data_IF_301665352173
#
_entry.id   IF_301665352173
#
_cell.length_a   1.000
_cell.length_b   1.000
_cell.length_c   1.000
_cell.angle_alpha   90.00
_cell.angle_beta   90.00
_cell.angle_gamma   90.00
#
_symmetry.space_group_name_H-M   'P 1'
#
loop_
_entity.id
_entity.type
_entity.pdbx_description
1 polymer ?
#
# COMPACT_ATOMS: atom_id res chain seq x y z
N UNK A 1 -6.11 31.82 32.18
CA UNK A 1 -6.08 32.17 31.20
C UNK A 1 -5.01 33.03 30.65
N UNK A 2 -4.38 33.48 29.46
CA UNK A 2 -3.60 33.82 28.92
C UNK A 2 -3.35 34.87 29.25
N UNK A 3 -2.83 35.97 30.13
CA UNK A 3 -2.30 37.22 29.86
C UNK A 3 -2.52 38.21 28.58
N UNK A 4 -2.32 37.76 27.72
CA UNK A 4 -2.07 38.56 26.29
C UNK A 4 -3.66 38.57 25.47
N UNK A 5 -3.80 40.05 25.53
CA UNK A 5 -5.54 40.18 25.22
C UNK A 5 -5.96 39.24 24.20
N UNK A 6 -6.99 39.02 24.68
CA UNK A 6 -8.30 38.40 23.48
C UNK A 6 -7.42 36.89 23.33
N UNK A 7 -6.68 36.26 23.97
CA UNK A 7 -6.02 34.93 23.96
C UNK A 7 -6.78 34.26 25.07
N UNK A 8 -7.52 33.19 24.08
CA UNK A 8 -8.32 32.17 25.26
C UNK A 8 -7.99 31.31 25.85
N UNK A 9 -6.10 30.88 25.33
CA UNK A 9 -5.73 29.52 25.44
C UNK A 9 -5.31 29.79 26.52
N UNK A 10 -4.94 28.56 27.88
CA UNK A 10 -4.35 28.23 28.98
C UNK A 10 -3.02 28.91 29.45
N UNK A 11 -2.81 29.27 30.19
CA UNK A 11 -1.60 30.01 30.76
C UNK A 11 -0.78 28.83 30.76
N UNK A 12 0.56 29.10 31.07
CA UNK A 12 1.82 28.35 31.56
C UNK A 12 2.46 29.02 32.58
N UNK A 13 3.31 28.58 33.06
CA UNK A 13 4.61 29.49 33.62
C UNK A 13 5.34 30.96 33.28
N UNK A 14 4.99 31.82 33.77
CA UNK A 14 5.11 33.29 33.44
C UNK A 14 3.58 34.09 32.60
N UNK A 15 2.54 33.10 32.83
CA UNK A 15 1.28 34.03 32.65
C UNK A 15 0.70 33.84 31.52
N UNK A 16 1.63 33.62 30.78
CA UNK A 16 1.53 33.64 28.73
C UNK A 16 0.83 32.10 28.22
N UNK A 17 0.04 32.12 27.32
CA UNK A 17 0.06 30.50 26.70
C UNK A 17 1.42 30.27 26.36
N UNK A 18 1.49 29.08 25.90
CA UNK A 18 2.54 28.72 24.57
C UNK A 18 3.18 29.58 23.68
N UNK A 19 2.35 30.09 22.74
CA UNK A 19 2.52 31.08 21.94
C UNK A 19 2.76 32.17 22.28
N UNK A 20 1.94 33.00 23.37
CA UNK A 20 2.51 33.75 23.85
C UNK A 20 3.95 34.36 24.88
N UNK A 21 4.62 33.47 24.74
CA UNK A 21 6.10 33.60 25.47
C UNK A 21 5.84 32.58 26.96
N UNK A 22 4.66 31.75 27.06
CA UNK A 22 4.37 31.00 27.92
C UNK A 22 5.50 29.88 28.11
N UNK A 23 6.03 28.74 29.33
CA UNK A 23 6.66 28.13 29.54
C UNK A 23 8.41 28.64 29.60
N UNK A 24 9.13 27.84 30.62
CA UNK A 24 10.80 28.32 30.93
C UNK A 24 11.27 27.48 29.33
N UNK A 25 12.25 28.83 29.40
CA UNK A 25 13.17 28.74 27.75
C UNK A 25 14.51 27.60 28.59
N UNK A 26 15.21 27.37 27.58
CA UNK A 26 15.80 26.68 27.15
C UNK A 26 17.36 27.20 27.56
N UNK A 27 18.09 27.08 28.52
CA UNK A 27 18.87 27.43 29.45
C UNK A 27 20.56 27.55 27.96
N UNK A 28 20.80 26.76 27.56
CA UNK A 28 21.46 27.25 26.42
C UNK A 28 21.39 28.77 25.83
N UNK A 29 22.52 29.46 26.13
CA UNK A 29 22.99 30.90 25.64
C UNK A 29 21.67 31.35 24.27
N UNK A 30 21.16 32.03 24.40
CA UNK A 30 20.92 32.48 23.11
C UNK A 30 19.67 31.67 22.47
N UNK A 31 19.46 30.22 23.57
CA UNK A 31 18.15 30.20 22.67
C UNK A 31 16.95 30.14 22.83
N UNK A 32 15.98 31.06 22.20
CA UNK A 32 14.59 31.23 22.27
C UNK A 32 13.66 29.77 22.21
N UNK A 33 14.07 28.39 22.60
CA UNK A 33 13.25 27.84 22.25
C UNK A 33 12.58 27.43 24.07
N UNK A 34 11.69 26.77 24.10
CA UNK A 34 10.80 26.18 24.65
C UNK A 34 11.14 25.14 25.51
N UNK A 35 11.80 25.08 26.87
CA UNK A 35 12.15 23.46 27.82
C UNK A 35 11.21 23.00 27.62
N UNK A 36 11.66 21.55 27.07
CA UNK A 36 11.31 20.10 26.82
C UNK A 36 11.42 18.99 28.05
N UNK A 37 12.28 19.56 28.96
CA UNK A 37 12.33 19.07 30.01
C UNK A 37 13.88 19.04 30.58
N UNK A 38 14.21 19.32 32.16
CA UNK A 38 15.81 19.58 32.29
C UNK A 38 16.28 21.38 32.02
N UNK A 39 15.53 21.65 31.40
CA UNK A 39 16.32 23.04 31.14
C UNK A 39 16.60 23.30 29.92
N UNK A 40 16.56 22.50 29.03
CA UNK A 40 16.83 22.15 27.72
C UNK A 40 15.45 21.82 26.32
N UNK A 41 15.77 23.10 25.89
CA UNK A 41 14.70 22.50 24.64
C UNK A 41 15.22 21.40 23.94
N UNK A 42 14.00 20.55 22.72
CA UNK A 42 14.18 19.56 22.01
C UNK A 42 16.09 19.11 21.29
N UNK A 43 15.81 20.41 20.66
CA UNK A 43 17.46 20.58 19.65
C UNK A 43 18.90 20.41 21.34
N UNK A 44 18.22 20.66 22.29
CA UNK A 44 19.88 21.01 22.90
C UNK A 44 19.82 20.05 23.96
N UNK A 45 18.53 18.64 23.30
CA UNK A 45 18.91 17.07 24.48
C UNK A 45 17.94 17.20 25.80
N UNK A 46 16.45 18.29 25.16
CA UNK A 46 15.94 18.58 26.14
C UNK A 46 14.47 17.28 25.55
N UNK A 47 13.47 17.00 26.50
CA UNK A 47 12.90 15.73 26.47
C UNK A 47 12.99 14.02 27.42
N UNK A 48 12.28 13.09 26.84
CA UNK A 48 12.77 11.85 27.85
C UNK A 48 13.53 11.45 26.84
N UNK A 49 14.29 10.70 27.72
CA UNK A 49 15.56 10.20 26.97
C UNK A 49 15.00 8.87 26.62
N UNK A 50 15.92 7.83 26.05
CA UNK A 50 15.98 6.55 25.88
C UNK A 50 16.50 5.77 26.54
N UNK A 51 15.91 4.62 27.08
CA UNK A 51 16.06 3.97 28.40
C UNK A 51 17.57 3.37 28.54
N UNK A 52 17.59 2.98 26.96
CA UNK A 52 18.89 1.54 26.89
C UNK A 52 20.49 2.53 27.22
N UNK A 53 20.89 1.45 27.60
CA UNK A 53 22.15 1.95 28.65
C UNK A 53 23.09 3.21 27.18
N UNK A 54 24.08 4.00 27.33
CA UNK A 54 24.35 4.90 26.10
C UNK A 54 23.77 5.56 24.69
N UNK A 55 22.62 5.50 24.98
CA UNK A 55 21.33 5.64 23.79
C UNK A 55 21.65 7.56 24.13
N UNK A 56 21.68 8.26 23.46
CA UNK A 56 21.98 10.00 23.44
C UNK A 56 21.00 10.45 22.85
N UNK A 57 20.05 9.39 21.87
CA UNK A 57 18.66 10.03 21.61
C UNK A 57 17.32 10.23 22.55
N UNK A 58 16.92 11.18 22.14
CA UNK A 58 15.77 11.40 22.89
C UNK A 58 14.77 10.07 22.21
N UNK A 59 13.91 9.70 23.31
CA UNK A 59 13.00 8.68 23.49
C UNK A 59 11.96 8.88 22.25
N UNK A 60 12.17 8.27 21.25
CA UNK A 60 11.67 7.92 20.22
C UNK A 60 10.18 7.34 20.61
N UNK A 61 9.28 7.55 21.19
CA UNK A 61 8.07 6.97 21.59
C UNK A 61 8.37 5.44 21.37
N UNK A 62 7.52 4.35 21.52
CA UNK A 62 7.74 2.92 21.12
C UNK A 62 7.22 2.91 19.28
N UNK A 63 7.36 2.06 18.81
CA UNK A 63 6.74 1.79 17.18
C UNK A 63 4.99 1.86 17.45
N UNK A 64 4.42 2.65 16.78
CA UNK A 64 3.04 2.33 16.73
C UNK A 64 2.56 0.92 16.39
N UNK A 65 2.61 -0.55 18.00
CA UNK A 65 2.09 -1.70 18.06
C UNK A 65 0.46 -1.55 16.99
N UNK A 66 0.66 -2.56 16.48
CA UNK A 66 -0.97 -2.74 15.42
C UNK A 66 -1.71 -4.18 16.42
N UNK A 67 -2.83 -4.43 16.52
CA UNK A 67 -3.46 -5.57 17.17
C UNK A 67 -4.76 -5.33 16.14
N UNK A 68 -5.26 -6.70 16.35
CA UNK A 68 -6.18 -6.87 15.72
C UNK A 68 -7.30 -8.04 16.43
N UNK A 69 -8.27 -8.27 16.16
CA UNK A 69 -8.98 -9.28 16.79
C UNK A 69 -9.40 -10.52 15.82
N UNK A 70 -8.67 -11.52 15.74
CA UNK A 70 -8.65 -12.47 15.02
C UNK A 70 -10.32 -13.62 15.71
N UNK A 71 -11.41 -13.32 14.93
CA UNK A 71 -12.74 -14.28 15.58
C UNK A 71 -13.17 -15.42 14.63
N UNK A 72 -13.52 -16.46 14.89
CA UNK A 72 -13.94 -17.42 14.54
C UNK A 72 -15.45 -17.44 14.79
N UNK A 73 -16.25 -17.38 14.04
CA UNK A 73 -17.84 -17.17 13.73
C UNK A 73 -18.39 -18.20 13.11
N UNK A 74 -18.96 -18.74 13.74
CA UNK A 74 -20.03 -19.81 13.29
C UNK A 74 -21.62 -19.18 12.82
N UNK A 75 -21.80 -18.89 11.65
CA UNK A 75 -22.95 -19.19 11.25
C UNK A 75 -23.94 -19.84 10.97
N UNK A 76 -25.22 -20.13 11.46
CA UNK A 76 -26.18 -20.84 10.83
C UNK A 76 -27.38 -20.49 9.45
N UNK A 77 -27.02 -21.12 8.61
CA UNK A 77 -27.54 -20.67 7.17
C UNK A 77 -29.12 -21.45 7.23
N UNK A 78 -29.79 -20.10 6.84
CA UNK A 78 -31.50 -20.18 6.73
C UNK A 78 -31.50 -19.16 5.94
N UNK A 79 -32.67 -19.86 4.77
CA UNK A 79 -33.04 -18.61 3.77
C UNK A 79 -33.42 -17.18 4.56
N UNK A 80 -33.04 -15.83 3.85
CA UNK A 80 -32.37 -15.79 2.95
C UNK A 80 -31.00 -15.83 2.55
N UNK A 81 -29.99 -16.49 3.58
CA UNK A 81 -28.93 -16.06 3.98
C UNK A 81 -27.76 -17.22 3.38
N UNK A 82 -26.95 -16.86 2.41
CA UNK A 82 -26.72 -17.52 1.72
C UNK A 82 -24.78 -17.85 2.34
N UNK A 83 -23.77 -18.39 1.95
CA UNK A 83 -22.04 -18.12 2.61
C UNK A 83 -22.10 -16.61 2.02
N UNK A 84 -22.17 -16.93 0.07
CA UNK A 84 -21.27 -15.46 -0.13
C UNK A 84 -22.15 -14.17 0.35
N UNK A 85 -23.87 -14.04 0.28
CA UNK A 85 -24.34 -12.88 1.22
C UNK A 85 -23.64 -12.76 2.82
N UNK A 86 -23.62 -13.41 3.54
CA UNK A 86 -23.29 -13.50 4.66
C UNK A 86 -21.79 -13.27 4.87
N UNK A 87 -20.87 -13.29 3.97
CA UNK A 87 -19.40 -12.73 3.33
C UNK A 87 -19.26 -11.60 3.27
N UNK A 88 -20.24 -11.43 1.88
CA UNK A 88 -19.91 -10.24 1.38
C UNK A 88 -20.55 -8.60 3.05
N UNK A 89 -21.70 -9.12 3.29
CA UNK A 89 -21.92 -8.15 4.06
C UNK A 89 -20.96 -8.31 4.94
N UNK A 90 -20.06 -8.91 5.85
CA UNK A 90 -18.93 -8.68 6.95
C UNK A 90 -18.05 -8.19 6.14
N UNK A 91 -18.37 -8.30 4.70
CA UNK A 91 -16.86 -7.88 3.99
C UNK A 91 -17.45 -6.15 3.79
N UNK A 92 -18.40 -5.57 4.00
CA UNK A 92 -19.04 -4.46 3.56
C UNK A 92 -18.52 -3.53 5.70
N UNK A 93 -18.07 -4.28 6.05
CA UNK A 93 -18.47 -3.59 7.51
C UNK A 93 -16.46 -2.92 7.56
N UNK A 94 -17.00 -1.29 8.24
CA UNK A 94 -15.58 -0.71 8.02
C UNK A 94 -14.36 -0.89 9.09
N UNK A 95 -15.17 -1.84 9.99
CA UNK A 95 -13.66 -2.27 11.01
C UNK A 95 -13.58 -3.85 10.53
N UNK A 96 -13.80 -4.17 9.73
CA UNK A 96 -13.38 -5.74 8.98
C UNK A 96 -12.23 -5.29 8.02
N UNK A 97 -11.26 -6.08 8.53
CA UNK A 97 -10.17 -5.65 7.71
C UNK A 97 -9.98 -6.92 6.44
N UNK A 98 -10.53 -8.33 6.57
CA UNK A 98 -10.52 -9.37 6.08
C UNK A 98 -11.51 -10.49 6.52
N UNK A 99 -12.34 -11.36 5.48
CA UNK A 99 -13.33 -12.25 5.91
C UNK A 99 -13.14 -13.68 5.17
N UNK A 100 -12.69 -14.45 5.76
CA UNK A 100 -12.52 -15.83 4.72
C UNK A 100 -13.49 -17.33 5.64
N UNK A 101 -13.89 -18.20 4.64
CA UNK A 101 -14.47 -19.17 5.09
C UNK A 101 -13.21 -19.73 5.75
N UNK A 102 -13.62 -21.01 6.45
CA UNK A 102 -12.74 -21.69 7.42
C UNK A 102 -13.37 -23.04 6.74
N UNK A 103 -11.93 -23.57 6.07
CA UNK A 103 -12.01 -24.90 4.99
C UNK A 103 -12.85 -24.83 3.87
N UNK A 104 -12.62 -23.62 3.23
CA UNK A 104 -13.03 -23.18 1.69
C UNK A 104 -12.16 -24.61 0.87
N UNK A 105 -12.60 -25.07 0.08
CA UNK A 105 -12.42 -26.05 -0.48
C UNK A 105 -12.68 -25.21 -2.14
N UNK A 106 -12.00 -25.57 -3.42
CA UNK A 106 -12.37 -25.20 -4.77
C UNK A 106 -13.32 -26.74 -5.42
N UNK A 107 -14.29 -27.14 -5.54
CA UNK A 107 -14.89 -27.91 -6.13
C UNK A 107 -16.06 -27.34 -7.16
N UNK A 108 -15.71 -28.31 -8.36
CA UNK A 108 -16.58 -28.48 -9.35
C UNK A 108 -18.23 -28.92 -9.32
N UNK A 109 -17.86 -29.29 -7.99
CA UNK A 109 -19.08 -30.45 -7.80
C UNK A 109 -20.66 -29.77 -7.28
N UNK A 110 -21.75 -29.91 -7.01
CA UNK A 110 -22.81 -29.32 -6.69
C UNK A 110 -22.97 -29.68 -4.68
N UNK A 111 -22.48 -28.40 -4.51
CA UNK A 111 -22.38 -28.30 -2.92
C UNK A 111 -23.74 -28.96 -2.53
N UNK A 112 -24.05 -30.11 -1.38
CA UNK A 112 -25.33 -30.08 -0.41
C UNK A 112 -25.07 -28.53 0.17
N UNK A 113 -26.46 -27.81 0.38
CA UNK A 113 -26.32 -26.95 1.19
C UNK A 113 -26.12 -27.16 2.67
N UNK A 114 -25.04 -26.29 3.06
CA UNK A 114 -24.48 -26.40 4.25
C UNK A 114 -25.31 -25.57 5.72
N UNK A 115 -26.07 -26.75 6.68
CA UNK A 115 -26.42 -25.87 6.93
C UNK A 115 -25.84 -24.98 8.11
N UNK A 116 -24.76 -24.82 8.62
CA UNK A 116 -23.86 -23.79 9.09
C UNK A 116 -22.10 -23.53 7.87
N UNK A 117 -21.66 -22.34 8.60
CA UNK A 117 -20.73 -22.10 8.12
C UNK A 117 -19.41 -21.16 8.94
N UNK A 118 -18.24 -21.51 9.32
CA UNK A 118 -17.27 -20.90 10.06
C UNK A 118 -16.90 -19.57 9.03
N UNK A 119 -16.81 -18.18 9.50
CA UNK A 119 -15.53 -17.60 8.95
C UNK A 119 -14.83 -17.17 9.70
N UNK A 120 -13.66 -16.75 9.67
CA UNK A 120 -12.29 -16.20 10.18
C UNK A 120 -12.29 -14.70 10.17
N UNK A 121 -12.95 -14.00 10.76
CA UNK A 121 -13.09 -12.29 10.30
C UNK A 121 -11.56 -11.83 11.31
N UNK A 122 -11.21 -11.10 10.57
CA UNK A 122 -9.90 -10.09 11.07
C UNK A 122 -11.13 -8.54 11.12
N UNK A 123 -10.17 -8.18 12.24
CA UNK A 123 -11.04 -7.45 13.16
C UNK A 123 -10.34 -5.93 13.30
N UNK A 124 -10.39 -4.79 12.69
CA UNK A 124 -9.30 -3.39 13.84
C UNK A 124 -9.39 -2.81 15.10
N UNK A 125 -10.93 -3.27 15.33
CA UNK A 125 -11.21 -2.72 16.31
C UNK A 125 -10.86 -2.75 17.93
N UNK A 126 -10.57 -2.22 18.67
CA UNK A 126 -10.43 -2.79 20.17
C UNK A 126 -10.94 -3.16 20.94
N UNK A 127 -12.50 -3.66 20.22
CA UNK A 127 -13.66 -4.49 20.90
C UNK A 127 -14.46 -5.11 20.04
N UNK A 128 -14.99 -6.12 20.57
CA UNK A 128 -16.00 -6.48 19.88
C UNK A 128 -17.41 -6.19 19.60
N UNK A 129 -17.50 -5.30 20.31
CA UNK A 129 -19.01 -5.07 20.15
C UNK A 129 -19.72 -4.46 19.02
N UNK A 130 -19.14 -3.94 18.11
CA UNK A 130 -19.54 -3.41 17.02
C UNK A 130 -19.68 -4.63 15.89
N UNK A 131 -18.07 -5.46 16.37
CA UNK A 131 -19.20 -6.81 15.35
C UNK A 131 -20.26 -7.08 15.86
N UNK A 132 -20.78 -7.51 17.07
CA UNK A 132 -21.52 -8.14 17.81
C UNK A 132 -23.05 -7.79 17.09
N UNK A 133 -22.70 -6.10 17.50
CA UNK A 133 -23.83 -5.89 17.10
C UNK A 133 -24.60 -5.49 15.26
N UNK A 134 -22.97 -5.66 14.60
CA UNK A 134 -23.53 -6.06 12.92
C UNK A 134 -24.10 -7.17 12.41
N UNK A 135 -23.64 -8.42 13.38
CA UNK A 135 -23.89 -9.50 13.16
C UNK A 135 -25.32 -9.78 14.18
N UNK A 136 -25.68 -8.93 14.89
CA UNK A 136 -26.81 -9.23 15.58
C UNK A 136 -27.92 -8.45 15.00
N UNK A 137 -27.55 -7.57 13.90
CA UNK A 137 -28.61 -6.60 13.09
C UNK A 137 -28.87 -7.65 11.84
N UNK A 138 -28.07 -8.47 11.75
CA UNK A 138 -28.14 -10.33 10.47
C UNK A 138 -29.43 -10.62 10.67
N UNK A 139 -30.79 -10.64 11.93
CA UNK A 139 -31.45 -11.79 12.08
C UNK A 139 -31.29 -12.83 11.56
N UNK A 140 -30.11 -13.23 11.59
CA UNK A 140 -29.31 -14.52 11.70
C UNK A 140 -28.78 -15.39 12.63
N UNK A 141 -28.47 -16.79 12.86
CA UNK A 141 -28.25 -17.37 14.47
C UNK A 141 -26.47 -17.18 14.30
N UNK A 142 -25.99 -17.09 15.02
CA UNK A 142 -24.61 -17.29 14.96
C UNK A 142 -23.87 -17.40 16.72
N UNK A 143 -22.42 -18.24 16.11
CA UNK A 143 -21.71 -18.11 17.72
C UNK A 143 -20.07 -17.64 17.19
N UNK A 144 -19.93 -17.46 18.33
CA UNK A 144 -18.31 -17.21 18.22
C UNK A 144 -17.82 -17.91 19.33
N UNK A 145 -16.73 -18.56 18.19
CA UNK A 145 -16.33 -19.64 18.71
C UNK A 145 -14.46 -19.68 19.11
N UNK A 146 -13.98 -18.06 19.00
CA UNK A 146 -12.80 -18.01 19.26
C UNK A 146 -12.72 -16.29 19.20
N UNK A 147 -12.23 -15.91 19.96
CA UNK A 147 -11.51 -14.65 19.96
C UNK A 147 -10.29 -13.79 20.34
N UNK A 148 -9.36 -13.91 19.48
CA UNK A 148 -8.11 -13.56 19.95
C UNK A 148 -7.76 -12.19 19.63
N UNK A 149 -7.52 -11.49 20.89
CA UNK A 149 -6.23 -10.01 20.41
C UNK A 149 -5.04 -10.79 19.63
N UNK A 150 -4.60 -10.62 18.45
CA UNK A 150 -3.29 -10.64 17.47
C UNK A 150 -2.67 -9.08 17.83
N UNK A 151 -1.42 -9.45 18.19
CA UNK A 151 -0.42 -7.98 18.14
C UNK A 151 0.58 -8.36 17.00
N UNK A 152 0.34 -7.61 15.97
CA UNK A 152 0.97 -7.55 14.81
C UNK A 152 2.86 -6.81 15.27
N UNK A 153 3.68 -7.84 15.27
CA UNK A 153 4.78 -7.34 15.75
C UNK A 153 5.69 -7.08 14.99
N UNK A 154 5.25 -6.97 13.32
CA UNK A 154 6.33 -6.80 12.63
C UNK A 154 7.16 -5.54 12.96
N UNK A 155 8.73 -5.63 12.51
CA UNK A 155 9.31 -4.53 13.75
C UNK A 155 9.81 -3.73 12.87
N UNK A 156 9.22 -3.31 11.10
CA UNK A 156 9.17 -2.03 10.89
C UNK A 156 7.43 -2.38 9.77
N UNK A 157 6.53 -2.35 10.06
CA UNK A 157 4.85 -2.25 9.47
C UNK A 157 5.16 -1.11 8.75
N UNK A 158 4.43 -0.98 7.39
CA UNK A 158 4.45 0.78 6.91
C UNK A 158 2.64 1.12 7.33
N UNK A 159 2.82 1.99 7.70
CA UNK A 159 1.62 3.00 8.07
C UNK A 159 1.55 4.07 7.57
N UNK A 160 0.05 4.47 7.01
CA UNK A 160 -0.49 5.35 6.80
C UNK A 160 -1.05 6.15 7.71
N UNK A 161 -1.00 7.56 7.70
CA UNK A 161 -1.04 8.76 8.73
C UNK A 161 -2.02 9.60 8.13
N UNK A 162 -3.18 9.99 8.82
CA UNK A 162 -3.85 11.21 7.81
C UNK A 162 -3.82 12.07 9.16
N UNK A 163 -3.24 13.21 8.61
CA UNK A 163 -3.27 14.51 9.61
C UNK A 163 -4.32 15.67 8.90
N UNK A 164 -5.17 16.08 9.48
CA UNK A 164 -5.63 17.44 8.63
C UNK A 164 -4.83 18.51 9.75
N UNK A 165 -4.54 19.42 8.46
CA UNK A 165 -3.71 20.52 8.37
C UNK A 165 -4.58 22.18 8.64
N UNK A 166 -4.93 22.89 9.57
CA UNK A 166 -5.50 24.49 9.66
C UNK A 166 -4.94 25.06 9.01
N UNK A 167 -5.28 26.02 8.74
CA UNK A 167 -4.65 27.25 8.05
C UNK A 167 -3.86 27.27 6.43
N UNK A 168 -4.24 25.97 6.15
CA UNK A 168 -3.75 25.42 4.95
C UNK A 168 -4.39 26.56 3.38
N UNK A 169 -3.94 27.97 2.76
CA UNK A 169 -5.12 28.26 2.27
C UNK A 169 -4.72 28.33 0.38
N UNK A 170 -3.93 27.51 0.29
CA UNK A 170 -3.17 27.16 -1.12
C UNK A 170 -2.54 25.71 -1.46
N UNK A 171 -2.33 25.27 -2.33
CA UNK A 171 -1.62 23.79 -2.65
C UNK A 171 -0.12 24.46 -2.90
N UNK A 172 -0.21 25.38 -3.86
CA UNK A 172 0.85 25.54 -4.72
C UNK A 172 2.03 26.15 -3.51
N UNK A 173 1.72 26.73 -2.46
CA UNK A 173 2.71 27.09 -1.79
C UNK A 173 2.48 26.62 0.15
N UNK A 174 0.84 27.24 0.63
CA UNK A 174 0.84 26.42 1.24
C UNK A 174 0.90 25.17 1.83
N UNK A 175 0.44 24.23 0.85
CA UNK A 175 0.74 22.36 0.91
C UNK A 175 2.21 21.92 0.87
N UNK A 176 2.66 22.73 -0.56
CA UNK A 176 4.19 22.36 -0.87
C UNK A 176 4.87 22.12 0.74
N UNK A 177 4.96 23.44 0.79
CA UNK A 177 5.52 23.44 2.53
C UNK A 177 5.59 22.47 3.49
N UNK A 178 4.19 22.10 3.47
CA UNK A 178 4.07 20.97 4.38
C UNK A 178 4.32 20.04 3.76
N UNK A 179 4.17 19.60 2.84
CA UNK A 179 4.83 18.34 2.45
C UNK A 179 6.49 18.36 2.32
N UNK A 180 6.94 19.08 2.00
CA UNK A 180 8.91 19.43 1.81
C UNK A 180 9.34 19.11 3.74
N UNK A 181 7.96 19.75 4.82
CA UNK A 181 8.78 19.30 5.81
C UNK A 181 8.36 18.31 6.26
N UNK A 182 7.26 17.07 5.47
CA UNK A 182 7.02 16.24 6.77
C UNK A 182 8.12 14.89 5.76
N UNK A 183 8.02 15.44 4.38
CA UNK A 183 9.03 14.77 3.36
C UNK A 183 10.82 14.10 4.27
N UNK A 184 11.03 15.61 4.87
CA UNK A 184 12.21 15.84 5.43
C UNK A 184 12.73 14.98 6.75
N UNK A 185 11.65 14.29 7.22
CA UNK A 185 11.24 13.35 8.31
C UNK A 185 12.00 11.90 7.99
N UNK A 186 12.71 11.50 8.82
CA UNK A 186 13.63 10.40 8.50
C UNK A 186 12.37 8.76 8.56
N UNK A 187 12.15 7.57 7.65
CA UNK A 187 11.42 6.56 7.75
C UNK A 187 10.35 7.11 6.89
N UNK A 188 9.73 7.92 6.64
CA UNK A 188 8.72 8.23 5.87
C UNK A 188 9.18 8.18 4.36
N UNK A 189 8.21 7.39 4.01
CA UNK A 189 8.47 7.26 2.31
C UNK A 189 7.85 7.88 1.40
N UNK A 190 6.14 8.05 1.56
CA UNK A 190 5.66 9.13 1.02
C UNK A 190 4.78 10.09 1.50
N UNK A 191 4.35 10.85 0.37
CA UNK A 191 3.82 12.25 1.42
C UNK A 191 2.51 13.01 0.36
N UNK A 192 1.25 12.54 0.54
CA UNK A 192 0.35 13.39 -0.23
C UNK A 192 -0.40 14.48 0.63
N UNK A 193 -1.03 15.22 -0.46
CA UNK A 193 -1.81 16.54 -0.05
C UNK A 193 -3.33 15.92 -0.51
N UNK A 194 -4.09 16.16 0.34
CA UNK A 194 -6.10 16.09 -0.18
C UNK A 194 -6.55 17.33 0.14
N UNK A 195 -6.12 18.29 -0.89
CA UNK A 195 -6.55 19.52 -0.27
C UNK A 195 -7.75 19.90 0.02
N UNK A 196 -8.42 19.54 -0.71
CA UNK A 196 -10.17 19.55 -0.52
C UNK A 196 -10.51 19.38 0.98
N UNK A 197 -9.81 18.17 1.63
CA UNK A 197 -10.40 18.18 2.98
C UNK A 197 -9.06 18.46 4.10
N UNK A 198 -8.47 19.30 3.32
CA UNK A 198 -7.32 19.97 3.99
C UNK A 198 -6.73 19.40 4.86
N UNK A 199 -5.82 17.98 3.98
CA UNK A 199 -5.57 16.64 4.55
C UNK A 199 -4.29 16.39 4.40
N UNK A 200 -3.23 16.21 5.26
CA UNK A 200 -1.81 14.93 4.37
C UNK A 200 -1.96 13.55 4.54
N UNK A 201 -2.12 13.28 4.01
CA UNK A 201 -1.55 11.70 4.21
C UNK A 201 -0.14 11.32 4.11
N UNK A 202 0.29 10.62 5.06
CA UNK A 202 1.66 10.31 4.71
C UNK A 202 2.29 8.54 5.20
N UNK A 203 2.87 8.09 4.45
CA UNK A 203 3.15 6.66 4.69
C UNK A 203 4.63 7.32 4.92
N UNK A 204 4.61 5.68 6.26
CA UNK A 204 5.93 6.04 6.65
C UNK A 204 5.65 4.65 7.72
N UNK A 205 7.15 4.10 8.38
CA UNK A 205 7.30 3.02 8.90
C UNK A 205 6.65 3.20 10.07
N UNK A 206 6.12 2.14 10.82
CA UNK A 206 5.50 2.24 12.38
C UNK A 206 5.99 2.94 13.26
N UNK A 207 7.71 3.07 13.10
CA UNK A 207 8.49 4.05 14.17
C UNK A 207 8.45 5.35 14.07
N UNK A 208 7.86 5.91 12.90
CA UNK A 208 7.61 6.99 12.72
C UNK A 208 5.91 7.85 13.61
N UNK A 209 5.85 8.18 14.55
CA UNK A 209 4.64 8.50 15.92
C UNK A 209 3.89 9.55 14.78
N UNK A 210 2.75 9.81 14.68
CA UNK A 210 1.97 11.15 14.58
C UNK A 210 2.43 12.38 15.36
N UNK A 211 2.28 12.27 16.67
CA UNK A 211 3.22 13.28 17.36
C UNK A 211 4.10 13.60 16.57
N UNK A 212 5.71 12.80 16.13
CA UNK A 212 6.94 13.92 15.02
C UNK A 212 5.99 14.15 14.22
N UNK A 213 5.48 13.72 13.51
CA UNK A 213 4.90 14.51 12.31
C UNK A 213 4.30 16.05 12.96
N UNK A 214 3.19 15.78 13.86
CA UNK A 214 2.18 16.59 14.24
C UNK A 214 3.51 18.09 14.14
N UNK A 215 4.45 17.55 15.28
CA UNK A 215 5.75 18.43 15.61
C UNK A 215 6.39 19.07 14.46
N UNK A 216 6.52 18.34 13.42
CA UNK A 216 7.19 18.97 12.28
C UNK A 216 6.31 19.58 11.78
N UNK A 217 5.14 19.92 11.61
CA UNK A 217 4.26 20.55 11.02
C UNK A 217 3.78 21.81 11.94
N UNK A 218 3.81 21.94 13.08
CA UNK A 218 3.82 23.08 13.74
C UNK A 218 4.97 23.93 13.79
N UNK A 219 6.18 22.99 13.49
CA UNK A 219 7.39 23.76 13.59
C UNK A 219 7.89 24.79 12.22
N UNK A 220 6.98 24.76 11.03
CA UNK A 220 6.79 25.71 9.99
C UNK A 220 5.76 26.49 9.98
N UNK A 221 4.77 26.43 10.77
CA UNK A 221 3.73 27.64 11.96
C UNK A 221 2.34 26.94 11.09
N UNK A 222 2.27 25.91 10.81
CA UNK A 222 0.94 25.25 10.85
C UNK A 222 0.53 24.39 12.10
N UNK A 223 -0.90 24.18 12.73
CA UNK A 223 -1.32 23.65 13.60
C UNK A 223 -2.02 22.21 12.68
N UNK A 224 -2.09 21.13 12.97
CA UNK A 224 -2.27 19.66 12.27
C UNK A 224 -3.26 18.83 13.56
N UNK A 225 -3.81 18.27 13.50
CA UNK A 225 -5.09 17.41 14.02
C UNK A 225 -4.41 15.85 13.28
N UNK A 226 -4.47 14.92 13.93
CA UNK A 226 -4.18 13.28 13.90
C UNK A 226 -6.00 12.84 13.62
N UNK A 227 -6.11 12.55 12.47
CA UNK A 227 -7.51 12.03 11.62
C UNK A 227 -7.26 10.45 12.26
N UNK A 228 -6.29 9.71 11.51
CA UNK A 228 -5.91 8.28 11.73
C UNK A 228 -4.65 7.76 11.23
N UNK A 229 -3.94 6.88 12.21
CA UNK A 229 -2.93 5.99 11.80
C UNK A 229 -3.44 4.59 11.69
N UNK A 230 -3.44 4.24 10.70
CA UNK A 230 -3.71 2.33 9.57
C UNK A 230 -2.61 1.89 9.08
N UNK A 231 -2.64 0.42 9.77
CA UNK A 231 -0.99 -0.25 9.14
C UNK A 231 -1.54 -0.39 7.69
N UNK A 232 -0.79 -0.50 6.65
CA UNK A 232 -0.69 -0.14 4.96
C UNK A 232 -0.97 -2.00 4.91
N UNK A 233 -1.79 -2.40 4.15
CA UNK A 233 -1.24 -3.80 3.47
C UNK A 233 -0.12 -4.02 2.80
N UNK A 234 0.56 -5.09 2.50
CA UNK A 234 1.52 -5.81 1.66
C UNK A 234 0.25 -6.01 0.44
N UNK A 235 1.44 -5.44 -0.47
CA UNK A 235 1.38 -6.13 -1.92
C UNK A 235 2.26 -6.68 -2.27
N UNK A 236 1.81 -7.78 -2.72
CA UNK A 236 2.85 -8.61 -3.01
C UNK A 236 2.55 -9.69 -4.51
N UNK A 237 3.41 -9.17 -5.11
CA UNK A 237 2.89 -9.81 -6.57
C UNK A 237 3.72 -11.25 -6.59
N UNK A 238 3.02 -12.17 -7.21
CA UNK A 238 3.62 -13.61 -7.68
C UNK A 238 3.51 -13.74 -9.18
N UNK A 239 4.38 -14.46 -9.76
CA UNK A 239 4.39 -15.01 -11.00
C UNK A 239 3.84 -16.40 -11.13
N UNK A 240 3.13 -16.40 -12.02
CA UNK A 240 2.16 -17.83 -11.68
C UNK A 240 2.48 -18.39 -12.96
N UNK A 241 2.84 -20.46 -12.64
CA UNK A 241 3.06 -21.12 -13.24
C UNK A 241 2.05 -22.13 -13.67
N UNK A 242 1.48 -23.28 -14.80
CA UNK A 242 0.66 -24.42 -14.89
C UNK A 242 1.89 -25.13 -14.29
N UNK A 243 1.04 -26.68 -13.21
CA UNK A 243 2.08 -27.24 -12.78
C UNK A 243 1.66 -28.54 -14.49
N UNK A 244 2.43 -28.45 -15.04
CA UNK A 244 2.26 -28.84 -16.44
C UNK A 244 2.81 -28.17 -17.51
N UNK A 245 3.25 -27.04 -17.42
CA UNK A 245 3.07 -25.98 -18.73
C UNK A 245 2.17 -25.18 -19.63
N UNK A 246 0.89 -25.75 -19.57
CA UNK A 246 0.10 -25.18 -20.32
C UNK A 246 -0.64 -23.74 -19.85
N UNK A 247 -0.92 -22.69 -21.17
CA UNK A 247 -1.29 -21.99 -20.40
C UNK A 247 -2.56 -21.58 -19.41
N UNK A 248 -2.53 -20.37 -18.68
CA UNK A 248 -3.40 -20.23 -17.57
C UNK A 248 -4.83 -19.61 -18.30
N UNK A 249 -5.47 -20.52 -18.72
CA UNK A 249 -6.72 -19.76 -19.01
C UNK A 249 -7.98 -19.12 -17.51
N UNK A 250 -8.99 -18.57 -18.12
CA UNK A 250 -9.81 -17.08 -17.96
C UNK A 250 -10.23 -18.08 -16.79
N UNK A 251 -10.84 -19.35 -16.62
CA UNK A 251 -11.28 -20.20 -15.66
C UNK A 251 -10.53 -20.70 -14.69
N UNK A 252 -8.99 -21.02 -14.64
CA UNK A 252 -7.93 -21.16 -13.85
C UNK A 252 -7.77 -20.25 -13.25
N UNK A 253 -8.00 -19.00 -13.65
CA UNK A 253 -7.42 -17.53 -13.36
C UNK A 253 -8.46 -16.85 -12.18
N UNK A 254 -9.83 -17.16 -12.42
CA UNK A 254 -10.88 -16.87 -11.97
C UNK A 254 -10.75 -17.81 -10.72
N UNK A 255 -10.56 -19.02 -10.88
CA UNK A 255 -10.40 -20.36 -9.44
C UNK A 255 -9.16 -19.79 -8.60
N UNK A 256 -8.07 -19.04 -9.13
CA UNK A 256 -6.78 -19.06 -8.40
C UNK A 256 -7.86 -17.79 -7.40
N UNK A 257 -8.00 -16.56 -8.14
CA UNK A 257 -8.63 -15.61 -7.26
C UNK A 257 -9.59 -15.72 -6.36
N UNK A 258 -10.83 -16.84 -6.55
CA UNK A 258 -11.67 -17.50 -5.62
C UNK A 258 -11.16 -17.80 -4.56
N UNK A 259 -10.01 -19.28 -4.68
CA UNK A 259 -9.42 -19.31 -3.59
C UNK A 259 -8.18 -18.72 -2.54
N UNK A 260 -7.48 -18.10 -3.57
CA UNK A 260 -6.90 -17.11 -2.64
C UNK A 260 -7.74 -16.09 -1.94
N UNK A 261 -8.75 -15.66 -2.04
CA UNK A 261 -9.93 -14.73 -1.56
C UNK A 261 -10.11 -15.66 0.37
N UNK A 262 -9.99 -16.57 -0.17
CA UNK A 262 -10.13 -17.18 1.40
C UNK A 262 -8.68 -18.01 2.28
N UNK A 263 -7.65 -17.24 1.70
CA UNK A 263 -6.65 -17.42 2.71
C UNK A 263 -6.61 -16.53 3.82
N UNK A 264 -6.30 -16.59 4.95
CA UNK A 264 -5.95 -15.64 6.07
C UNK A 264 -5.50 -14.34 6.18
N UNK A 265 -6.10 -13.18 6.05
CA UNK A 265 -5.36 -12.01 6.16
C UNK A 265 -5.01 -11.45 4.14
N UNK A 266 -5.78 -12.02 3.60
CA UNK A 266 -5.85 -11.61 2.02
C UNK A 266 -7.14 -10.69 2.44
N UNK A 267 -6.96 -9.65 1.80
CA UNK A 267 -7.78 -8.01 1.84
C UNK A 267 -8.37 -8.55 0.30
N UNK A 268 -7.40 -8.22 -1.06
CA UNK A 268 -7.61 -8.36 -2.20
C UNK A 268 -6.65 -9.19 -3.09
N UNK A 269 -7.41 -9.44 -3.98
CA UNK A 269 -6.54 -10.34 -5.19
C UNK A 269 -6.90 -9.73 -6.74
N UNK A 270 -5.66 -9.74 -7.28
CA UNK A 270 -5.95 -9.20 -8.59
C UNK A 270 -5.18 -10.03 -9.42
N UNK A 271 -5.67 -11.26 -10.19
CA UNK A 271 -5.24 -12.17 -11.39
C UNK A 271 -4.97 -11.52 -12.54
N UNK A 272 -3.95 -11.37 -13.16
CA UNK A 272 -3.43 -11.11 -14.67
C UNK A 272 -3.07 -11.86 -15.67
N UNK A 273 -3.98 -12.24 -16.11
CA UNK A 273 -3.50 -14.10 -16.85
C UNK A 273 -2.45 -13.75 -18.26
N UNK A 274 -2.77 -12.63 -18.72
CA UNK A 274 -2.31 -12.15 -20.16
C UNK A 274 -0.85 -11.74 -19.68
N UNK A 275 -0.09 -11.39 -18.21
CA UNK A 275 0.97 -11.20 -18.11
C UNK A 275 1.43 -12.33 -16.66
N UNK A 276 0.93 -13.50 -16.77
CA UNK A 276 1.32 -14.46 -15.96
C UNK A 276 1.11 -14.41 -14.78
N UNK A 277 0.29 -12.90 -14.42
CA UNK A 277 1.12 -12.20 -12.91
C UNK A 277 -0.28 -12.73 -11.72
N UNK A 278 -0.30 -12.48 -10.17
CA UNK A 278 -1.45 -12.29 -9.33
C UNK A 278 -0.43 -11.60 -8.79
N UNK A 279 -1.51 -10.67 -8.15
CA UNK A 279 -1.35 -9.25 -7.32
C UNK A 279 -2.04 -9.64 -5.90
N UNK A 280 -1.56 -10.07 -4.75
CA UNK A 280 -2.29 -10.65 -3.63
C UNK A 280 -2.01 -9.07 -2.58
N UNK A 281 -2.92 -8.68 -1.55
CA UNK A 281 -3.01 -7.58 -1.15
C UNK A 281 -3.34 -8.46 0.14
N UNK A 282 -3.01 -7.80 1.63
CA UNK A 282 -3.32 -8.09 2.53
C UNK A 282 -2.45 -8.58 3.59
N UNK A 283 -2.54 -8.90 4.94
CA UNK A 283 -1.72 -9.46 6.04
C UNK A 283 -1.54 -10.78 6.27
N UNK A 284 -0.95 -11.53 5.10
CA UNK A 284 -1.10 -12.87 5.12
C UNK A 284 0.11 -13.51 5.05
N UNK A 285 0.30 -15.13 5.51
CA UNK A 285 1.44 -15.68 5.18
C UNK A 285 1.75 -16.44 3.42
N UNK A 286 2.93 -15.72 2.88
CA UNK A 286 3.33 -15.96 1.46
C UNK A 286 2.65 -17.75 1.57
N UNK A 287 3.27 -18.44 2.35
CA UNK A 287 3.52 -19.87 2.72
C UNK A 287 1.94 -20.48 2.02
N UNK A 288 0.76 -19.91 2.84
CA UNK A 288 -0.47 -20.32 2.90
C UNK A 288 -1.01 -19.55 1.39
N UNK A 289 -0.63 -18.76 1.05
CA UNK A 289 -1.07 -18.15 -0.81
C UNK A 289 -0.74 -19.10 -2.06
N UNK A 290 0.66 -19.72 -1.61
CA UNK A 290 1.60 -20.33 -2.40
C UNK A 290 0.93 -21.71 -2.33
N UNK A 291 0.63 -22.55 -1.11
CA UNK A 291 -0.32 -23.92 -0.86
C UNK A 291 -1.53 -23.44 -1.53
N UNK A 292 -2.22 -22.42 -1.65
CA UNK A 292 -3.46 -22.16 -1.89
C UNK A 292 -3.98 -22.45 -3.37
N UNK A 293 -3.14 -21.77 -3.77
CA UNK A 293 -2.36 -21.60 -5.35
C UNK A 293 -2.24 -23.31 -5.85
N UNK A 294 -1.61 -24.29 -5.54
CA UNK A 294 -1.18 -25.60 -5.59
C UNK A 294 -2.51 -26.34 -5.79
N UNK A 295 -3.42 -26.06 -5.18
CA UNK A 295 -4.89 -26.36 -5.70
C UNK A 295 -5.59 -26.44 -6.44
N UNK A 296 -5.06 -25.26 -7.02
CA UNK A 296 -5.47 -25.58 -8.72
C UNK A 296 -4.48 -25.40 -9.88
N UNK A 297 -3.58 -26.15 -9.57
CA UNK A 297 -2.64 -26.75 -10.55
C UNK A 297 -1.68 -25.40 -11.50
N UNK A 298 -1.45 -24.23 -9.95
CA UNK A 298 -0.49 -23.00 -10.22
C UNK A 298 0.69 -23.64 -8.99
N UNK A 299 2.23 -22.87 -9.66
CA UNK A 299 3.06 -22.64 -8.90
C UNK A 299 3.31 -21.15 -8.92
N UNK A 300 3.07 -20.45 -7.96
CA UNK A 300 3.53 -19.29 -7.02
C UNK A 300 5.20 -18.92 -7.04
N UNK A 301 5.74 -18.16 -8.11
CA UNK A 301 6.86 -17.56 -7.40
C UNK A 301 7.05 -16.18 -7.13
N UNK A 302 6.90 -15.66 -5.96
CA UNK A 302 7.46 -14.11 -5.37
C UNK A 302 8.35 -13.23 -6.15
N UNK A 303 7.84 -12.26 -6.67
CA UNK A 303 9.07 -11.24 -7.18
C UNK A 303 9.41 -10.95 -6.52
N UNK A 304 9.28 -10.12 -5.26
CA UNK A 304 10.23 -9.64 -4.71
C UNK A 304 10.95 -10.30 -3.57
N UNK A 305 10.96 -11.83 -3.95
CA UNK A 305 11.98 -12.58 -3.07
C UNK A 305 13.32 -12.90 -3.96
N UNK A 306 13.04 -12.47 -5.34
CA UNK A 306 14.41 -13.30 -6.10
C UNK A 306 15.23 -11.71 -6.23
N UNK A 307 15.31 -10.44 -5.52
CA UNK A 307 16.56 -9.83 -5.67
C UNK A 307 18.00 -10.27 -4.62
N UNK A 308 18.08 -11.28 -4.81
CA UNK A 308 19.76 -11.63 -4.51
C UNK A 308 20.89 -10.50 -5.49
N UNK A 309 21.23 -9.47 -4.78
CA UNK A 309 22.33 -8.61 -5.82
C UNK A 309 23.57 -9.03 -6.11
N UNK A 310 24.00 -10.27 -5.80
CA UNK A 310 25.52 -10.69 -6.17
C UNK A 310 25.31 -12.31 -6.82
N UNK A 311 24.53 -12.60 -7.87
CA UNK A 311 24.87 -13.83 -8.68
C UNK A 311 24.03 -13.47 -9.80
N UNK A 312 23.93 -12.50 -10.87
CA UNK A 312 23.62 -12.27 -11.91
C UNK A 312 24.87 -11.80 -12.64
N UNK A 313 25.39 -12.60 -13.13
CA UNK A 313 26.69 -12.83 -14.26
C UNK A 313 26.84 -13.94 -14.84
N UNK A 314 26.15 -14.03 -15.90
CA UNK A 314 26.72 -15.76 -16.21
C UNK A 314 25.54 -16.06 -17.70
N UNK A 315 25.98 -15.61 -18.96
CA UNK A 315 25.47 -15.82 -20.10
C UNK A 315 24.12 -16.31 -20.54
N UNK A 316 23.38 -15.71 -21.38
CA UNK A 316 22.25 -16.58 -22.14
C UNK A 316 22.77 -16.32 -23.36
N UNK A 317 23.34 -16.99 -24.46
CA UNK A 317 23.22 -16.99 -25.64
C UNK A 317 22.12 -16.40 -26.49
N UNK A 318 21.59 -15.77 -27.37
CA UNK A 318 20.88 -15.53 -28.03
C UNK A 318 20.19 -16.93 -29.29
N UNK A 319 19.25 -17.25 -28.51
CA UNK A 319 18.17 -18.24 -29.36
C UNK A 319 17.45 -17.08 -30.18
N UNK A 320 18.00 -17.19 -31.69
CA UNK A 320 17.66 -16.98 -32.56
C UNK A 320 16.01 -17.77 -32.66
N UNK A 321 15.07 -17.21 -32.77
CA UNK A 321 13.73 -17.53 -33.19
C UNK A 321 13.29 -16.93 -34.77
N UNK A 322 12.85 -17.86 -35.38
CA UNK A 322 12.27 -17.11 -36.84
C UNK A 322 10.74 -16.82 -36.46
N UNK A 323 10.76 -15.72 -36.15
CA UNK A 323 9.47 -14.83 -36.43
C UNK A 323 8.24 -14.35 -37.34
N UNK A 324 7.74 -15.44 -37.23
CA UNK A 324 6.17 -15.60 -38.36
C UNK A 324 5.38 -14.41 -37.89
N UNK A 325 3.93 -13.90 -38.51
CA UNK A 325 3.26 -12.77 -38.29
C UNK A 325 2.59 -13.29 -37.93
N UNK A 326 2.27 -14.84 -36.82
CA UNK A 326 1.64 -14.94 -35.67
C UNK A 326 1.49 -14.61 -34.31
N UNK A 327 3.16 -14.00 -34.48
CA UNK A 327 3.69 -14.05 -33.17
C UNK A 327 2.85 -12.87 -31.95
N UNK A 328 2.54 -13.10 -31.31
CA UNK A 328 1.64 -12.32 -30.16
C UNK A 328 2.62 -11.64 -29.19
N UNK A 329 2.24 -10.42 -29.05
CA UNK A 329 3.04 -9.43 -27.57
C UNK A 329 4.16 -9.69 -26.90
N UNK A 330 5.18 -10.20 -27.06
CA UNK A 330 6.42 -10.79 -26.93
C UNK A 330 7.32 -10.29 -27.89
N UNK A 331 7.27 -10.70 -28.97
CA UNK A 331 8.05 -10.13 -30.22
C UNK A 331 8.45 -9.08 -29.84
N UNK A 332 9.98 -8.67 -29.86
CA UNK A 332 10.26 -7.07 -30.11
C UNK A 332 10.17 -6.57 -31.07
N UNK A 333 10.08 -7.23 -32.09
CA UNK A 333 9.90 -7.02 -33.51
C UNK A 333 8.22 -6.08 -33.84
N UNK A 334 7.15 -7.03 -33.27
CA UNK A 334 5.85 -6.67 -33.13
C UNK A 334 5.68 -5.88 -32.51
N UNK A 335 6.00 -5.39 -31.04
CA UNK A 335 5.78 -4.20 -30.29
C UNK A 335 6.91 -3.12 -31.00
N UNK A 336 7.73 -3.19 -31.58
CA UNK A 336 8.37 -1.66 -32.36
C UNK A 336 7.27 -1.68 -33.58
N UNK A 337 6.47 -2.51 -33.96
CA UNK A 337 5.56 -2.05 -34.96
C UNK A 337 4.71 -1.41 -34.63
N UNK A 338 4.07 -2.09 -33.72
CA UNK A 338 2.96 -1.33 -32.94
C UNK A 338 3.19 -0.13 -32.38
N UNK A 339 4.11 -0.16 -30.83
CA UNK A 339 4.57 1.54 -30.76
C UNK A 339 4.71 2.32 -31.99
N UNK A 340 5.25 1.72 -33.00
CA UNK A 340 5.35 3.51 -34.44
C UNK A 340 3.73 3.16 -34.94
N UNK A 341 2.84 2.31 -35.53
CA UNK A 341 1.93 2.73 -35.59
C UNK A 341 0.90 3.40 -34.54
N UNK A 342 1.05 3.34 -33.49
CA UNK A 342 0.50 4.13 -32.81
C UNK A 342 0.93 5.82 -32.21
N UNK A 343 2.22 5.83 -32.59
CA UNK A 343 2.92 7.04 -33.19
C UNK A 343 2.57 8.07 -34.20
N UNK A 344 2.01 7.08 -35.38
CA UNK A 344 1.70 7.57 -36.72
C UNK A 344 0.24 7.94 -36.44
N UNK A 345 -0.98 7.05 -35.39
CA UNK A 345 -2.02 7.61 -35.62
C UNK A 345 -2.52 9.12 -34.56
N UNK A 346 -1.34 9.51 -33.74
CA UNK A 346 -1.44 10.31 -33.04
C UNK A 346 -0.65 11.62 -33.63
N UNK A 347 -0.85 12.21 -34.83
CA UNK A 347 0.01 12.53 -35.66
C UNK A 347 1.56 12.94 -35.89
N UNK A 348 2.39 12.18 -34.83
CA UNK A 348 3.79 11.96 -35.00
C UNK A 348 4.70 11.32 -36.28
N UNK A 349 5.13 12.51 -36.78
CA UNK A 349 6.36 12.11 -37.93
C UNK A 349 7.40 11.55 -37.36
N UNK A 350 7.39 10.34 -38.11
CA UNK A 350 9.27 9.23 -36.98
C UNK A 350 9.94 9.72 -37.87
N UNK A 351 11.45 10.08 -37.98
CA UNK A 351 12.06 10.34 -38.77
C UNK A 351 12.67 9.31 -39.72
N UNK A 352 12.65 9.69 -41.06
CA UNK A 352 13.12 9.16 -41.46
C UNK A 352 11.69 7.69 -41.96
N UNK A 353 10.73 8.15 -41.67
CA UNK A 353 9.61 6.79 -42.06
C UNK A 353 8.96 7.86 -43.10
N UNK A 354 8.75 7.23 -44.48
CA UNK A 354 7.87 8.28 -45.47
C UNK A 354 6.45 7.59 -45.82
N UNK A 355 5.73 7.43 -44.71
CA UNK A 355 4.22 7.19 -43.90
C UNK A 355 3.48 8.47 -43.74
N UNK A 356 2.43 8.52 -44.53
CA UNK A 356 1.28 9.71 -44.31
C UNK A 356 0.72 9.68 -42.76
N UNK A 357 -0.10 10.53 -42.07
CA UNK A 357 -0.66 10.69 -40.83
C UNK A 357 -2.30 9.13 -41.49
N UNK A 358 -2.20 8.38 -40.53
CA UNK A 358 -3.96 7.96 -39.98
C UNK A 358 -3.25 6.36 -41.20
N UNK A 359 -2.34 6.17 -41.36
CA UNK A 359 -2.45 4.46 -42.04
C UNK A 359 -1.46 3.66 -41.25
N UNK A 360 -1.59 2.13 -41.41
CA UNK A 360 -0.67 1.37 -40.41
C UNK A 360 0.35 1.09 -41.45
N UNK A 361 2.11 0.74 -40.32
CA UNK A 361 3.20 0.81 -41.37
C UNK A 361 3.22 -0.65 -41.67
N UNK A 362 3.58 -0.53 -43.11
CA UNK A 362 3.81 -1.92 -43.99
C UNK A 362 5.26 -2.15 -44.25
N UNK A 363 5.92 -1.10 -43.52
CA UNK A 363 7.60 -1.51 -43.74
C UNK A 363 8.46 -2.79 -43.60
N UNK A 364 7.88 -3.80 -43.21
CA UNK A 364 8.29 -4.77 -42.63
C UNK A 364 9.92 -5.25 -42.59
N UNK A 365 10.26 -5.94 -42.72
CA UNK A 365 12.20 -6.08 -42.94
C UNK A 365 12.89 -5.04 -43.63
N UNK A 366 12.43 -4.21 -44.23
CA UNK A 366 12.94 -3.23 -44.78
C UNK A 366 13.25 -2.24 -44.36
N UNK A 367 12.53 -1.85 -42.95
CA UNK A 367 12.35 -0.45 -42.33
C UNK A 367 14.11 -0.09 -41.89
N UNK A 368 14.16 1.33 -42.19
CA UNK A 368 15.36 2.33 -42.07
C UNK A 368 15.19 3.54 -41.18
N UNK A 369 13.92 3.30 -40.02
CA UNK A 369 13.41 4.27 -39.38
C UNK A 369 15.12 4.53 -38.01
N UNK A 370 15.15 5.31 -37.52
CA UNK A 370 15.71 5.64 -36.82
C UNK A 370 15.60 5.17 -35.04
N UNK A 371 16.40 4.10 -34.61
CA UNK A 371 15.80 3.64 -33.31
C UNK A 371 15.36 1.70 -33.48
N UNK A 372 15.89 1.44 -34.42
CA UNK A 372 14.90 0.19 -34.59
C UNK A 372 15.87 -0.64 -34.06
N UNK A 373 15.56 -1.36 -33.29
CA UNK A 373 16.43 -2.34 -32.32
C UNK A 373 17.88 -3.77 -33.00
N UNK A 374 16.83 -3.76 -34.37
CA UNK A 374 17.50 -4.85 -35.34
C UNK A 374 19.08 -4.00 -36.46
N UNK A 375 18.63 -2.30 -36.49
CA UNK A 375 19.27 -1.68 -37.46
C UNK A 375 20.17 -0.51 -37.21
N UNK A 376 19.97 0.15 -36.06
CA UNK A 376 20.43 0.88 -35.68
C UNK A 376 20.75 0.44 -33.71
N UNK A 377 22.08 -0.20 -33.87
CA UNK A 377 22.25 -0.77 -31.92
C UNK A 377 22.81 0.51 -31.86
N UNK A 378 23.41 1.64 -32.18
CA UNK A 378 24.10 2.44 -31.86
C UNK A 378 23.54 3.47 -31.35
N UNK A 379 22.39 3.60 -31.23
CA UNK A 379 21.65 5.33 -30.92
C UNK A 379 20.65 5.36 -29.05
N UNK A 380 21.24 4.80 -28.28
CA UNK A 380 20.69 5.10 -27.07
C UNK A 380 19.71 6.07 -26.88
N UNK A 381 18.38 5.67 -27.26
CA UNK A 381 17.50 6.81 -27.06
C UNK A 381 16.83 6.82 -25.74
N UNK A 382 17.64 7.47 -25.03
CA UNK A 382 16.78 8.57 -23.05
C UNK A 382 15.38 8.38 -23.37
N UNK A 383 14.67 7.62 -22.85
CA UNK A 383 13.54 8.08 -22.91
C UNK A 383 13.06 9.14 -22.44
N UNK A 384 13.39 9.76 -21.78
CA UNK A 384 12.94 11.23 -21.26
C UNK A 384 13.09 12.21 -22.08
N UNK A 385 14.16 11.96 -23.46
CA UNK A 385 14.34 12.98 -24.44
C UNK A 385 13.63 13.02 -25.39
N UNK A 386 12.38 11.91 -25.14
CA UNK A 386 11.73 11.92 -26.61
C UNK A 386 9.96 11.80 -26.66
N UNK A 387 9.99 12.61 -24.98
CA UNK A 387 8.65 13.28 -25.01
C UNK A 387 8.57 14.79 -24.95
N UNK A 388 10.01 15.59 -25.41
CA UNK A 388 9.34 16.91 -25.47
C UNK A 388 9.78 17.13 -26.95
#
# INVERSE_FOLDING_TARGET
MCQFPGCTKGYQRGGFCRNHGGGSRCTVPFCIKVDAGHGLCRSHGGGKRCKAADCGKADVAPPVAFAYRRLLVQVQLQAPWTELRVLALLQSEPQVRSVHILGYRHSSAPRQPKSAVCFVVRWAAHSSAALELALGALDVRYSVLENSLVEDMASLVVVETILKVNGMMCVANCGNTVVRAIQSVASVLEVHLEFDDAQVVVQSHNTVTAHALIARIQAIGFEADLVSVTPVPWHRQFHMQRTGGCHVTMDVALQLETVLSHVEGVEKVAVVPHLATVDVFGFFDVHEVVLMAATVALHLTDREASVDPLQAEGGSTPVHHECSFACSSGCIKYQTTMAHTAALAVGWAVPGCGMAFGYECNCGDSCKCAGCPTHNPGTTIDPVTALL
#
